data_IF_160782874140
#
_entry.id   IF_160782874140
#
_cell.length_a   1.000
_cell.length_b   1.000
_cell.length_c   1.000
_cell.angle_alpha   90.00
_cell.angle_beta   90.00
_cell.angle_gamma   90.00
#
_symmetry.space_group_name_H-M   'P 1'
#
loop_
_entity.id
_entity.type
_entity.pdbx_description
1 polymer ?
#
# COMPACT_ATOMS: atom_id res chain seq x y z
N UNK A 1 14.60 -16.33 9.29
CA UNK A 1 13.45 -15.45 8.95
C UNK A 1 13.73 -15.11 7.25
N UNK A 2 12.62 -15.35 6.03
CA UNK A 2 12.55 -14.85 4.93
C UNK A 2 12.90 -13.55 5.02
N UNK A 3 13.65 -13.52 3.88
CA UNK A 3 13.68 -11.66 3.41
C UNK A 3 12.35 -11.53 2.30
N UNK A 4 12.25 -9.88 2.98
CA UNK A 4 11.22 -9.56 1.43
C UNK A 4 11.46 -9.79 0.82
N UNK A 5 12.73 -9.68 0.26
CA UNK A 5 12.74 -10.13 -1.40
C UNK A 5 11.99 -11.90 -1.91
N UNK A 6 12.45 -12.46 -0.83
CA UNK A 6 12.14 -14.29 -1.21
C UNK A 6 10.58 -14.17 -0.88
N UNK A 7 9.97 -13.30 -0.07
CA UNK A 7 8.87 -13.74 0.38
C UNK A 7 7.65 -12.97 -0.73
N UNK A 8 8.47 -12.11 -1.93
CA UNK A 8 7.85 -11.18 -2.82
C UNK A 8 8.35 -12.64 -4.21
N UNK A 9 9.29 -12.89 -3.99
CA UNK A 9 8.86 -14.42 -5.11
C UNK A 9 7.82 -15.56 -4.95
N UNK A 10 8.13 -15.90 -3.57
CA UNK A 10 6.94 -17.00 -3.23
C UNK A 10 5.36 -16.54 -3.53
N UNK A 11 5.19 -15.24 -3.20
CA UNK A 11 3.89 -14.23 -3.74
C UNK A 11 4.06 -14.48 -4.70
N UNK A 12 4.51 -14.34 -5.78
CA UNK A 12 4.24 -14.00 -7.21
C UNK A 12 4.56 -15.33 -7.97
N UNK A 13 4.61 -16.42 -7.25
CA UNK A 13 4.91 -17.88 -8.07
C UNK A 13 3.57 -18.05 -8.46
N UNK A 14 2.58 -17.96 -8.28
CA UNK A 14 0.86 -18.27 -9.56
C UNK A 14 0.66 -17.54 -9.99
N UNK A 15 0.85 -15.85 -9.64
CA UNK A 15 -0.20 -14.51 -9.84
C UNK A 15 -0.87 -14.22 -10.32
N UNK A 16 -1.51 -14.74 -8.45
CA UNK A 16 -2.57 -13.98 -7.85
C UNK A 16 -1.93 -13.78 -6.24
N UNK A 17 -3.00 -13.35 -5.93
CA UNK A 17 -2.14 -12.95 -3.66
C UNK A 17 -3.22 -13.78 -3.22
N UNK A 18 -3.55 -14.45 -2.13
CA UNK A 18 -5.10 -15.64 -1.93
C UNK A 18 -4.73 -14.90 -0.52
N UNK A 19 -5.94 -15.43 0.02
CA UNK A 19 -6.13 -15.19 1.48
C UNK A 19 -5.11 -15.97 2.57
N UNK A 20 -4.20 -16.67 2.14
CA UNK A 20 -3.33 -17.60 2.98
C UNK A 20 -2.01 -16.37 3.00
N UNK A 21 -1.46 -15.68 1.60
CA UNK A 21 -0.80 -15.04 1.49
C UNK A 21 -0.79 -13.77 2.26
N UNK A 22 -2.01 -13.42 1.81
CA UNK A 22 -2.47 -11.68 2.85
C UNK A 22 -1.87 -11.99 4.00
N UNK A 23 -2.40 -13.44 5.08
CA UNK A 23 -2.21 -13.62 6.22
C UNK A 23 -0.23 -13.35 6.66
N UNK A 24 0.36 -14.03 5.48
CA UNK A 24 1.35 -14.11 5.66
C UNK A 24 2.50 -12.51 5.44
N UNK A 25 1.75 -12.32 4.79
CA UNK A 25 2.24 -10.48 4.53
C UNK A 25 1.79 -9.54 5.64
N UNK A 26 0.16 -9.78 6.18
CA UNK A 26 0.05 -8.83 7.28
C UNK A 26 1.27 -9.82 8.72
N UNK A 27 1.24 -11.06 9.25
CA UNK A 27 2.26 -11.10 10.07
C UNK A 27 3.78 -10.34 9.64
N UNK A 28 4.53 -10.34 8.46
CA UNK A 28 5.48 -10.30 7.77
C UNK A 28 5.74 -8.59 8.42
N UNK A 29 5.16 -8.03 7.84
CA UNK A 29 4.75 -6.39 7.28
C UNK A 29 4.39 -5.56 9.01
N UNK A 30 3.68 -6.35 9.49
CA UNK A 30 3.46 -5.68 11.37
C UNK A 30 3.99 -6.16 12.01
N UNK A 31 5.73 -6.94 11.96
CA UNK A 31 6.14 -7.62 13.22
C UNK A 31 6.85 -6.83 13.94
N UNK A 32 7.31 -5.56 13.18
CA UNK A 32 7.92 -4.60 14.34
C UNK A 32 7.01 -3.46 14.80
N UNK A 33 5.57 -3.39 14.52
CA UNK A 33 4.30 -2.71 15.35
C UNK A 33 4.40 -1.03 14.22
N UNK A 34 5.09 -1.55 13.52
CA UNK A 34 4.67 -0.22 12.00
C UNK A 34 4.94 -0.67 10.64
N UNK A 35 4.78 0.34 9.84
CA UNK A 35 4.99 -0.20 8.33
C UNK A 35 6.33 0.87 7.88
N UNK A 36 7.43 0.81 7.42
CA UNK A 36 8.48 1.46 6.93
C UNK A 36 8.65 1.52 5.13
N UNK A 37 9.17 2.42 4.70
CA UNK A 37 9.10 3.08 3.42
C UNK A 37 9.68 1.38 2.63
N UNK A 38 10.57 0.35 2.60
CA UNK A 38 10.73 -0.60 2.08
C UNK A 38 9.15 -2.01 2.29
N UNK A 39 8.78 -1.75 3.18
CA UNK A 39 7.73 -2.58 2.88
C UNK A 39 6.37 -2.00 2.36
N UNK A 40 6.35 -0.09 2.69
CA UNK A 40 5.47 0.25 1.84
C UNK A 40 5.71 -0.15 -0.10
N UNK A 41 6.62 0.58 -0.21
CA UNK A 41 7.31 -0.02 -1.44
C UNK A 41 7.09 -1.13 -1.69
N UNK A 42 7.06 -2.47 -0.93
CA UNK A 42 6.96 -3.69 -1.85
C UNK A 42 5.30 -4.24 -1.76
N UNK A 43 4.34 -3.67 -0.93
CA UNK A 43 3.28 -3.62 -1.32
C UNK A 43 2.97 -2.87 -2.95
N UNK A 44 3.51 -1.51 -3.04
CA UNK A 44 3.39 -1.13 -4.67
C UNK A 44 3.69 -2.38 -5.22
N UNK A 45 4.81 -2.92 -5.41
CA UNK A 45 5.55 -3.78 -6.21
C UNK A 45 4.43 -5.01 -6.30
N UNK A 46 4.14 -5.55 -5.32
CA UNK A 46 3.06 -6.56 -5.11
C UNK A 46 1.85 -6.19 -6.28
N UNK A 47 1.11 -5.03 -5.72
CA UNK A 47 -0.02 -4.34 -6.60
C UNK A 47 0.37 -4.28 -7.61
N UNK A 48 1.10 -3.79 -7.99
CA UNK A 48 1.57 -3.43 -9.70
C UNK A 48 1.43 -5.12 -10.62
N UNK A 49 2.30 -5.97 -9.79
CA UNK A 49 2.50 -7.27 -10.41
C UNK A 49 1.34 -7.94 -10.55
N UNK A 50 0.34 -7.74 -9.70
CA UNK A 50 -1.04 -8.40 -9.37
C UNK A 50 -2.43 -7.34 -9.83
N UNK A 51 -2.14 -6.09 -10.51
CA UNK A 51 -3.07 -5.38 -10.88
C UNK A 51 -4.04 -6.11 -11.59
N UNK A 52 -5.39 -6.02 -11.97
CA UNK A 52 -6.66 -7.04 -12.82
C UNK A 52 -6.32 -8.26 -12.46
N UNK A 53 -5.97 -9.12 -11.50
CA UNK A 53 -5.74 -10.75 -11.49
C UNK A 53 -6.58 -10.56 -10.26
N UNK A 54 -7.05 -12.40 -10.34
CA UNK A 54 -8.63 -12.65 -9.29
C UNK A 54 -7.81 -12.56 -7.67
N UNK A 55 -7.09 -11.22 -7.37
CA UNK A 55 -7.11 -11.73 -6.12
C UNK A 55 -7.83 -11.75 -4.97
N UNK A 56 -7.72 -12.45 -3.87
CA UNK A 56 -8.65 -12.83 -3.24
C UNK A 56 -9.26 -11.20 -1.98
N UNK A 57 -10.03 -10.66 -2.07
CA UNK A 57 -10.59 -9.35 -1.38
C UNK A 57 -9.80 -8.91 -0.38
N UNK A 58 -9.47 -9.95 0.59
CA UNK A 58 -8.19 -9.22 1.64
C UNK A 58 -6.62 -8.59 1.34
N UNK A 59 -6.39 -8.61 0.14
CA UNK A 59 -5.30 -7.88 -0.82
C UNK A 59 -5.34 -6.44 -0.56
N UNK A 60 -6.78 -6.13 -0.90
CA UNK A 60 -7.10 -4.78 -1.00
C UNK A 60 -7.02 -3.96 0.81
N UNK A 61 -7.44 -4.72 1.51
CA UNK A 61 -7.98 -4.12 2.76
C UNK A 61 -6.62 -4.30 3.19
N UNK A 62 -5.96 -5.42 3.13
CA UNK A 62 -4.25 -5.39 3.57
C UNK A 62 -3.62 -3.78 3.02
N UNK A 63 -3.28 -3.76 1.80
CA UNK A 63 -3.00 -2.68 1.06
C UNK A 63 -3.47 -1.32 1.29
N UNK A 64 -4.28 -1.18 1.43
CA UNK A 64 -5.28 0.18 2.44
C UNK A 64 -4.99 0.32 4.02
N UNK A 65 -4.85 -0.05 4.46
CA UNK A 65 -4.46 -0.47 5.95
C UNK A 65 -2.89 -0.19 6.00
N UNK A 66 -2.14 -0.99 5.60
CA UNK A 66 -0.47 -1.03 5.57
C UNK A 66 -0.39 0.77 4.85
N UNK A 67 -0.53 1.31 3.70
CA UNK A 67 0.01 1.98 3.27
C UNK A 67 -0.45 3.16 3.97
N UNK A 68 -1.84 3.25 4.60
CA UNK A 68 -2.62 4.18 5.21
C UNK A 68 -1.58 4.70 6.84
N UNK A 69 -1.52 3.66 7.18
CA UNK A 69 -0.67 3.75 8.55
C UNK A 69 0.43 4.09 8.24
N UNK A 70 1.61 3.40 7.28
CA UNK A 70 2.84 4.16 6.67
C UNK A 70 2.88 5.85 6.48
N UNK A 71 1.54 6.46 5.49
CA UNK A 71 1.15 7.66 5.69
C UNK A 71 0.56 8.75 6.22
N UNK A 72 -0.05 7.78 7.40
CA UNK A 72 -0.66 8.62 8.61
C UNK A 72 -0.44 8.52 9.82
N UNK A 73 0.39 7.27 10.37
CA UNK A 73 1.07 7.30 11.62
C UNK A 73 2.73 7.81 11.75
N UNK A 74 2.73 8.86 11.77
CA UNK A 74 4.21 9.35 11.67
C UNK A 74 4.17 10.50 12.74
N UNK A 75 5.45 10.39 13.38
CA UNK A 75 5.88 11.57 13.98
C UNK A 75 5.30 12.65 14.41
N UNK A 76 5.58 13.67 12.95
CA UNK A 76 5.50 14.59 12.95
C UNK A 76 4.11 15.39 12.43
N UNK A 77 3.13 14.46 11.92
CA UNK A 77 1.61 14.90 11.49
C UNK A 77 0.99 13.73 11.17
N UNK A 78 0.85 13.46 12.19
CA UNK A 78 0.39 12.20 12.36
C UNK A 78 -1.47 12.83 12.13
N UNK A 79 -2.32 11.70 11.51
CA UNK A 79 -2.82 11.90 11.20
C UNK A 79 -3.32 12.89 9.52
N UNK A 80 -2.29 13.11 9.25
CA UNK A 80 -2.35 14.31 8.23
C UNK A 80 -1.37 14.51 7.21
N UNK A 81 -1.81 14.15 5.94
CA UNK A 81 -0.85 13.96 4.99
C UNK A 81 0.51 14.88 4.41
N UNK A 82 1.68 15.00 5.04
CA UNK A 82 2.42 16.41 4.50
C UNK A 82 2.86 16.31 3.19
N UNK A 83 3.57 16.97 2.62
CA UNK A 83 4.33 17.24 1.39
C UNK A 83 5.14 16.26 0.45
N UNK A 84 5.97 16.16 1.60
CA UNK A 84 6.67 14.67 1.75
C UNK A 84 6.39 13.12 1.29
N UNK A 85 5.14 13.35 2.43
CA UNK A 85 4.24 11.46 1.96
C UNK A 85 3.63 11.66 1.14
N UNK A 86 2.72 12.98 0.59
CA UNK A 86 2.30 13.47 -0.50
C UNK A 86 2.95 13.26 -1.75
N UNK A 87 4.32 13.50 -1.75
CA UNK A 87 4.69 13.57 -3.35
C UNK A 87 5.04 12.11 -3.14
N UNK A 88 5.58 11.58 -2.26
CA UNK A 88 6.03 9.97 -2.38
C UNK A 88 5.40 9.03 -2.62
N UNK A 89 3.67 9.12 -2.20
CA UNK A 89 2.42 8.59 -2.74
C UNK A 89 1.93 8.77 -4.17
N UNK A 90 2.30 10.16 -4.44
CA UNK A 90 2.02 10.22 -5.51
C UNK A 90 2.76 9.46 -7.41
N UNK A 91 4.07 9.47 -6.63
CA UNK A 91 4.94 9.16 -7.34
C UNK A 91 5.44 7.26 -7.32
N UNK A 92 4.27 7.28 -6.26
CA UNK A 92 3.81 5.42 -6.95
C UNK A 92 2.95 5.02 -7.69
N UNK A 93 1.84 5.97 -6.75
CA UNK A 93 0.14 5.83 -7.78
C UNK A 93 0.67 6.11 -8.96
N UNK A 94 1.22 7.04 -9.59
CA UNK A 94 1.30 7.40 -10.63
C UNK A 94 2.65 6.43 -11.06
N UNK A 95 3.09 5.80 -10.67
CA UNK A 95 4.66 5.03 -11.59
C UNK A 95 4.87 4.47 -12.11
N UNK A 96 3.61 3.76 -12.04
CA UNK A 96 3.43 1.93 -13.35
C UNK A 96 2.38 2.87 -14.46
N UNK A 97 1.54 4.23 -14.53
CA UNK A 97 0.90 4.72 -15.54
C UNK A 97 -0.70 4.44 -15.08
N UNK A 98 -1.10 3.43 -14.38
CA UNK A 98 -2.11 3.03 -14.56
C UNK A 98 -2.63 3.62 -12.77
N UNK A 99 -3.90 3.52 -12.47
CA UNK A 99 -4.58 3.85 -11.03
C UNK A 99 -5.30 2.22 -11.17
N UNK A 100 -4.98 1.22 -10.42
CA UNK A 100 -6.50 0.41 -10.51
C UNK A 100 -7.08 0.59 -8.97
N UNK A 101 -8.09 -0.42 -8.88
CA UNK A 101 -8.93 -0.56 -8.00
C UNK A 101 -8.37 -0.16 -6.42
N UNK A 102 -7.72 -1.02 -6.41
CA UNK A 102 -6.74 -1.15 -4.98
C UNK A 102 -6.45 0.45 -4.25
N UNK A 103 -5.53 1.30 -5.69
CA UNK A 103 -5.23 2.03 -5.34
C UNK A 103 -6.04 3.11 -5.65
N UNK A 104 -7.29 3.53 -6.12
CA UNK A 104 -8.03 4.15 -5.78
C UNK A 104 -9.22 3.63 -4.83
N UNK A 105 -9.27 2.43 -4.22
CA UNK A 105 -9.87 2.48 -2.64
C UNK A 105 -8.85 3.09 -1.69
N UNK A 106 -7.28 3.07 -2.17
CA UNK A 106 -6.54 3.47 -0.89
C UNK A 106 -6.70 5.57 -0.64
N UNK A 107 -6.79 5.64 -2.12
CA UNK A 107 -7.06 7.35 -2.20
C UNK A 107 -8.11 7.95 -1.78
N UNK A 108 -9.31 7.11 -1.88
CA UNK A 108 -10.61 7.13 -1.42
C UNK A 108 -10.82 6.95 0.22
N UNK A 109 -10.35 6.10 0.92
CA UNK A 109 -9.71 5.80 2.26
C UNK A 109 -9.11 6.78 2.81
N UNK A 110 -7.91 7.59 2.46
CA UNK A 110 -7.25 8.51 2.69
C UNK A 110 -8.09 9.72 3.08
N UNK A 111 -8.57 10.37 1.97
CA UNK A 111 -9.57 11.24 1.66
C UNK A 111 -10.54 11.44 2.68
N UNK A 112 -10.70 10.42 3.15
CA UNK A 112 -12.07 10.38 4.48
C UNK A 112 -11.45 10.08 5.62
N UNK A 113 -10.45 9.86 6.22
CA UNK A 113 -9.51 9.66 7.02
C UNK A 113 -8.34 11.02 7.69
N UNK A 114 -7.90 11.02 6.70
CA UNK A 114 -6.80 12.28 7.00
C UNK A 114 -7.45 13.41 7.15
N UNK A 115 -6.84 14.28 8.12
CA UNK A 115 -7.28 15.74 8.45
C UNK A 115 -6.95 16.65 7.60
N UNK A 116 -6.61 16.55 6.33
CA UNK A 116 -6.26 17.08 5.24
C UNK A 116 -5.96 15.94 3.77
N UNK A 117 -6.23 16.94 2.88
CA UNK A 117 -6.02 15.65 1.58
C UNK A 117 -5.41 16.64 0.64
N UNK A 118 -4.22 16.90 0.45
CA UNK A 118 -3.61 17.47 -0.63
C UNK A 118 -3.89 17.43 -1.85
N UNK A 119 -4.14 18.90 -2.69
CA UNK A 119 -4.57 18.74 -3.90
C UNK A 119 -3.78 17.46 -4.82
N UNK A 120 -3.13 17.63 -4.54
CA UNK A 120 -1.27 16.51 -5.47
C UNK A 120 -2.21 15.56 -5.91
N UNK A 121 -3.09 15.08 -4.58
CA UNK A 121 -3.52 13.38 -4.72
C UNK A 121 -4.93 13.21 -5.08
N UNK A 122 -5.57 14.67 -5.06
CA UNK A 122 -6.96 15.03 -5.49
C UNK A 122 -6.85 14.98 -6.82
N UNK A 123 -6.25 15.31 -8.03
CA UNK A 123 -6.10 15.54 -9.47
C UNK A 123 -5.25 13.11 -9.44
N UNK A 124 -5.37 12.47 -8.70
CA UNK A 124 -5.66 11.44 -9.26
C UNK A 124 -6.61 10.54 -9.25
N UNK A 125 -8.19 11.49 -8.19
CA UNK A 125 -9.40 10.47 -8.23
C UNK A 125 -10.17 10.98 -9.63
#
# INVERSE_FOLDING_TARGET
MITLAELKNEILADGIIDANEVKELETVLFADGKIDEEEATLLFELNDAVSGKDNDSSWSDLFVKAISSYVLDDENSNGEIDEQEAKWLYDKIKGDGQIDDTERELLNYLKAKSNNFPEILEGLL
#
